data_IF_260297021871
#
_entry.id   IF_260297021871
#
_cell.length_a   1.000
_cell.length_b   1.000
_cell.length_c   1.000
_cell.angle_alpha   90.00
_cell.angle_beta   90.00
_cell.angle_gamma   90.00
#
_symmetry.space_group_name_H-M   'P 1'
#
loop_
_entity.id
_entity.type
_entity.pdbx_description
1 polymer ?
#
# COMPACT_ATOMS: atom_id res chain seq x y z
N UNK A 1 5.81 11.00 -11.14
CA UNK A 1 4.27 10.40 -11.83
C UNK A 1 3.79 11.82 -13.27
N UNK A 2 3.31 11.83 -13.95
CA UNK A 2 3.10 12.76 -14.87
C UNK A 2 1.59 12.58 -14.57
N UNK A 3 0.91 14.12 -13.96
CA UNK A 3 -0.68 14.03 -13.86
C UNK A 3 -1.24 15.65 -14.33
N UNK A 4 -2.41 15.67 -14.16
CA UNK A 4 -2.92 16.98 -14.52
C UNK A 4 -2.54 18.23 -14.03
N UNK A 5 -2.20 19.28 -14.26
CA UNK A 5 -1.51 20.42 -13.94
C UNK A 5 -2.63 21.47 -13.07
N UNK A 6 -4.31 21.13 -12.77
CA UNK A 6 -4.60 22.11 -11.58
C UNK A 6 -4.93 21.07 -10.57
N UNK A 7 -3.58 19.92 -10.04
CA UNK A 7 -2.89 19.91 -9.32
C UNK A 7 -1.81 20.35 -8.38
N UNK A 8 -1.33 21.51 -9.52
CA UNK A 8 0.29 22.03 -9.33
C UNK A 8 0.31 22.98 -8.25
N UNK A 9 -0.96 23.49 -7.54
CA UNK A 9 -0.81 24.58 -6.36
C UNK A 9 -0.61 23.18 -5.52
N UNK A 10 -1.50 22.58 -5.52
CA UNK A 10 -1.64 21.44 -3.95
C UNK A 10 0.09 21.08 -4.43
N UNK A 11 0.53 20.28 -5.02
CA UNK A 11 1.61 19.85 -5.27
C UNK A 11 3.49 20.29 -4.75
N UNK A 12 2.47 21.68 -5.08
CA UNK A 12 3.72 22.77 -4.29
C UNK A 12 3.82 23.33 -3.00
N UNK A 13 2.58 23.08 -2.54
CA UNK A 13 2.75 23.62 -1.13
C UNK A 13 2.61 22.08 -0.37
N UNK A 14 2.47 21.05 -0.72
CA UNK A 14 3.38 19.63 -0.20
C UNK A 14 4.51 19.80 -0.09
N UNK A 15 5.53 20.17 -1.58
CA UNK A 15 6.59 20.11 -1.26
C UNK A 15 7.41 21.76 -0.49
N UNK A 16 6.80 22.28 -0.32
CA UNK A 16 7.24 23.60 0.40
C UNK A 16 7.59 23.34 1.69
N UNK A 17 5.98 22.34 2.52
CA UNK A 17 6.06 22.13 3.69
C UNK A 17 6.72 21.16 4.15
N UNK A 18 7.37 20.30 2.87
CA UNK A 18 7.85 18.70 3.05
C UNK A 18 7.14 17.55 3.84
N UNK A 19 5.71 18.33 2.94
CA UNK A 19 4.82 17.34 3.75
C UNK A 19 4.91 15.42 3.56
N UNK A 20 4.97 14.68 4.93
CA UNK A 20 4.93 13.44 4.84
C UNK A 20 3.53 12.83 4.38
N UNK A 21 3.62 12.27 2.85
CA UNK A 21 2.59 11.66 2.20
C UNK A 21 2.41 10.19 2.50
N UNK A 22 1.32 9.58 3.08
CA UNK A 22 1.46 8.42 3.27
C UNK A 22 0.69 7.90 1.60
N UNK A 23 1.33 7.27 0.67
CA UNK A 23 0.72 7.20 -0.19
C UNK A 23 1.00 5.52 -1.11
N UNK A 24 0.09 4.81 -1.50
CA UNK A 24 0.11 3.56 -2.01
C UNK A 24 -0.11 3.65 -3.72
N UNK A 25 0.70 2.86 -3.95
CA UNK A 25 1.39 2.30 -5.46
C UNK A 25 1.03 0.90 -5.85
N UNK A 26 0.45 0.62 -6.70
CA UNK A 26 0.28 -0.39 -7.77
C UNK A 26 1.71 -0.53 -8.63
N UNK A 27 2.34 -1.20 -8.59
CA UNK A 27 3.34 -1.96 -9.20
C UNK A 27 3.13 -2.98 -10.34
N UNK A 28 3.22 -2.25 -11.79
CA UNK A 28 3.31 -3.53 -12.65
C UNK A 28 1.85 -3.91 -13.36
N UNK A 29 0.84 -4.34 -12.12
CA UNK A 29 -0.61 -4.76 -12.58
C UNK A 29 -1.17 -4.57 -12.38
N UNK A 30 -2.45 -3.40 -12.53
CA UNK A 30 -3.31 -3.18 -11.75
C UNK A 30 -4.14 -3.89 -10.48
N UNK A 31 -4.13 -5.32 -10.64
CA UNK A 31 -4.53 -6.31 -9.87
C UNK A 31 -4.15 -6.59 -8.65
N UNK A 32 -2.66 -5.77 -8.71
CA UNK A 32 -1.98 -6.32 -7.71
C UNK A 32 -2.29 -5.64 -6.46
N UNK A 33 -1.69 -5.72 -4.98
CA UNK A 33 -1.67 -5.41 -3.82
C UNK A 33 -0.92 -4.21 -4.03
N UNK A 34 -1.22 -2.70 -3.87
CA UNK A 34 -0.87 -2.03 -3.36
C UNK A 34 0.21 -2.04 -2.32
N UNK A 35 1.73 -1.30 -3.04
CA UNK A 35 2.35 -0.90 -1.76
C UNK A 35 2.66 0.19 -0.97
N UNK A 36 2.99 0.00 0.07
CA UNK A 36 2.56 1.56 0.93
C UNK A 36 4.16 1.97 1.28
N UNK A 37 3.89 3.31 1.01
CA UNK A 37 4.82 4.60 0.96
C UNK A 37 4.86 5.17 2.09
N UNK A 38 5.95 5.89 2.61
CA UNK A 38 6.13 7.25 3.45
C UNK A 38 7.03 7.81 2.02
N UNK A 39 6.27 9.48 1.41
CA UNK A 39 6.88 9.77 0.18
C UNK A 39 6.76 11.10 0.50
N UNK A 40 7.73 12.49 0.47
CA UNK A 40 8.00 13.51 0.19
C UNK A 40 8.05 13.76 -1.29
N UNK A 41 7.74 14.96 -2.03
CA UNK A 41 7.72 15.58 -2.88
C UNK A 41 9.36 16.19 -3.14
N UNK A 42 10.19 15.76 -3.92
CA UNK A 42 11.35 16.57 -4.43
C UNK A 42 11.49 17.45 -5.31
N UNK A 43 10.68 17.00 -6.64
CA UNK A 43 10.72 17.63 -7.62
C UNK A 43 9.38 18.07 -8.40
N UNK A 44 8.87 19.26 -9.13
CA UNK A 44 7.47 19.29 -9.84
C UNK A 44 8.52 19.78 -11.30
N UNK A 45 7.76 19.65 -12.11
CA UNK A 45 8.53 20.06 -13.24
C UNK A 45 6.94 20.58 -14.49
N UNK A 46 6.57 21.56 -14.85
CA UNK A 46 5.36 21.95 -15.10
C UNK A 46 5.63 21.04 -17.07
N UNK A 47 4.34 20.68 -17.56
CA UNK A 47 4.63 20.55 -19.09
C UNK A 47 3.30 21.13 -19.44
N UNK A 48 3.26 21.00 -20.74
CA UNK A 48 1.99 21.51 -21.16
C UNK A 48 0.63 20.93 -20.84
N UNK A 49 -0.23 21.56 -20.26
CA UNK A 49 -1.35 20.88 -19.62
C UNK A 49 -1.33 19.87 -18.82
N UNK A 50 0.05 19.57 -18.25
CA UNK A 50 0.44 18.55 -17.07
C UNK A 50 1.75 18.54 -16.27
N UNK A 51 1.78 18.18 -15.03
CA UNK A 51 3.19 18.03 -13.97
C UNK A 51 3.77 16.97 -14.19
N UNK A 52 5.21 16.65 -13.78
CA UNK A 52 5.77 15.65 -13.61
C UNK A 52 6.03 15.72 -12.16
N UNK A 53 5.77 15.14 -11.42
CA UNK A 53 6.31 14.90 -10.01
C UNK A 53 7.59 13.89 -9.63
N UNK A 54 8.48 14.17 -9.07
CA UNK A 54 9.32 13.40 -8.37
C UNK A 54 8.78 12.71 -6.97
N UNK A 55 8.41 11.65 -6.30
CA UNK A 55 9.06 11.40 -5.15
C UNK A 55 10.01 10.41 -4.09
N UNK A 56 10.48 11.08 -3.62
CA UNK A 56 11.49 10.08 -2.55
C UNK A 56 10.54 9.67 -1.27
N UNK A 57 10.71 8.15 -1.69
CA UNK A 57 9.71 6.84 -1.27
C UNK A 57 10.70 6.45 -0.24
N UNK A 58 9.71 6.06 0.99
CA UNK A 58 10.56 4.76 1.77
C UNK A 58 9.29 3.98 1.79
N UNK A 59 9.70 2.80 1.06
CA UNK A 59 8.55 1.36 1.51
C UNK A 59 8.63 1.15 2.79
N UNK A 60 7.22 0.96 3.06
CA UNK A 60 7.03 -0.18 4.32
C UNK A 60 6.56 -0.80 3.98
N UNK A 61 6.23 -2.11 5.10
CA UNK A 61 5.17 -2.84 5.44
C UNK A 61 4.07 -2.63 6.29
N UNK A 62 2.69 -2.63 5.82
CA UNK A 62 1.82 -3.11 7.15
C UNK A 62 2.68 -4.04 8.45
N UNK A 63 3.32 -4.00 9.27
CA UNK A 63 3.55 -5.10 10.15
C UNK A 63 3.07 -5.88 9.98
N UNK A 64 3.06 -7.24 10.03
CA UNK A 64 2.18 -8.70 10.13
C UNK A 64 1.08 -9.10 10.83
N UNK A 65 -0.15 -7.62 10.56
CA UNK A 65 -1.16 -8.06 11.28
C UNK A 65 -2.27 -8.69 10.29
N UNK A 66 -1.71 -9.30 8.70
CA UNK A 66 -2.03 -10.35 8.38
C UNK A 66 -1.75 -11.74 8.76
N UNK A 67 -0.39 -11.76 8.89
CA UNK A 67 -0.59 -13.18 10.09
C UNK A 67 -0.89 -13.90 10.89
N UNK A 68 -1.31 -12.47 11.67
CA UNK A 68 -1.78 -12.36 13.57
C UNK A 68 -3.43 -12.70 12.86
N UNK A 69 -3.88 -12.23 11.88
CA UNK A 69 -5.37 -12.07 11.81
C UNK A 69 -5.95 -13.22 11.16
N UNK A 70 -4.75 -13.77 10.54
CA UNK A 70 -5.13 -15.13 9.76
C UNK A 70 -5.48 -16.32 10.61
N UNK A 71 -3.96 -16.34 11.18
CA UNK A 71 -3.92 -16.93 12.45
C UNK A 71 -5.04 -17.11 13.49
N UNK A 72 -5.63 -15.90 13.94
CA UNK A 72 -7.49 -15.88 14.99
C UNK A 72 -8.39 -16.51 13.91
N UNK A 73 -8.16 -15.94 12.67
CA UNK A 73 -9.55 -16.63 12.06
C UNK A 73 -9.09 -18.04 11.79
N UNK A 74 -7.97 -18.80 11.70
CA UNK A 74 -8.15 -19.88 11.47
C UNK A 74 -8.40 -20.76 12.72
N UNK A 75 -7.53 -20.25 14.10
CA UNK A 75 -8.00 -20.77 15.32
C UNK A 75 -9.33 -20.53 15.42
N UNK A 76 -9.93 -19.69 15.78
CA UNK A 76 -11.70 -19.25 15.35
C UNK A 76 -12.38 -20.17 14.71
N UNK A 77 -11.79 -20.58 13.60
CA UNK A 77 -12.71 -21.54 12.35
C UNK A 77 -12.44 -23.27 13.17
N UNK A 78 -11.92 -23.46 14.47
CA UNK A 78 -11.42 -24.33 15.27
C UNK A 78 -10.37 -25.16 14.98
N UNK A 79 -9.87 -24.96 13.56
CA UNK A 79 -8.28 -25.58 13.13
C UNK A 79 -7.44 -25.47 14.07
N UNK A 80 -6.91 -26.84 14.19
CA UNK A 80 -5.74 -27.41 14.93
C UNK A 80 -4.17 -28.14 14.38
N UNK A 81 -3.40 -28.33 15.20
CA UNK A 81 -2.13 -28.94 14.82
C UNK A 81 -2.07 -28.78 13.68
N UNK A 82 -1.81 -29.88 12.84
CA UNK A 82 -1.06 -30.15 11.14
C UNK A 82 -2.29 -29.60 10.20
N UNK A 83 -3.46 -29.42 10.70
CA UNK A 83 -4.20 -28.69 9.55
C UNK A 83 -4.04 -27.09 9.71
N UNK A 84 -4.22 -27.01 10.42
CA UNK A 84 -3.79 -25.45 10.97
C UNK A 84 -2.27 -25.01 9.99
N UNK A 85 -1.34 -25.51 10.39
CA UNK A 85 0.03 -25.09 9.70
C UNK A 85 -0.26 -25.41 8.16
N UNK A 86 -1.00 -26.45 7.80
CA UNK A 86 -1.31 -26.75 6.48
C UNK A 86 -2.07 -25.15 5.78
N UNK A 87 -3.06 -25.22 6.05
CA UNK A 87 -3.99 -23.83 5.91
C UNK A 87 -3.38 -22.69 6.04
N UNK A 88 -2.55 -22.45 7.50
CA UNK A 88 -1.78 -21.16 7.46
C UNK A 88 -0.61 -21.10 6.47
N UNK A 89 -0.26 -21.97 5.85
CA UNK A 89 0.88 -22.06 4.66
C UNK A 89 0.57 -21.47 3.79
N UNK A 90 -0.61 -22.03 2.95
CA UNK A 90 -1.40 -21.98 1.97
C UNK A 90 -2.19 -20.74 1.88
N UNK A 91 -2.42 -19.91 2.72
CA UNK A 91 -3.07 -19.02 2.63
C UNK A 91 -1.79 -17.36 2.73
N UNK A 92 -1.03 -17.65 3.94
CA UNK A 92 0.41 -16.73 3.57
C UNK A 92 0.60 -16.85 2.76
N UNK A 93 0.95 -17.85 1.21
CA UNK A 93 1.38 -18.07 0.36
C UNK A 93 -0.10 -17.00 -0.91
N UNK A 94 -0.87 -17.51 -0.79
CA UNK A 94 -2.04 -16.91 -1.46
C UNK A 94 -2.49 -15.50 -1.40
N UNK A 95 -2.80 -15.10 -0.04
CA UNK A 95 -2.68 -13.81 0.36
C UNK A 95 -4.48 -13.18 0.39
N UNK A 96 -5.76 -14.68 0.29
CA UNK A 96 -6.97 -13.83 -0.10
C UNK A 96 -7.22 -13.22 0.98
N UNK A 97 -8.35 -12.10 0.69
CA UNK A 97 -8.29 -10.59 1.75
C UNK A 97 -9.44 -12.16 2.81
N UNK A 98 -8.86 -11.27 4.11
CA UNK A 98 -9.77 -12.01 5.50
C UNK A 98 -11.39 -11.24 5.38
N UNK A 99 -11.63 -12.19 6.48
CA UNK A 99 -13.24 -11.54 6.60
C UNK A 99 -13.44 -10.72 7.39
N UNK A 100 -12.33 -9.75 7.81
CA UNK A 100 -12.33 -8.55 8.96
C UNK A 100 -12.48 -6.97 7.82
N UNK A 101 -11.91 -7.49 6.43
CA UNK A 101 -11.96 -6.46 5.77
C UNK A 101 -13.18 -5.98 5.51
N UNK A 102 -14.30 -6.59 5.92
CA UNK A 102 -15.95 -6.03 5.78
C UNK A 102 -16.30 -4.61 6.33
N UNK A 103 -15.67 -4.17 7.54
CA UNK A 103 -16.07 -3.06 7.97
C UNK A 103 -15.52 -1.67 7.54
#
# INVERSE_FOLDING_TARGET
IVISDIHQEQMQAYMEAETLLDIRVVITRPSNDPALFDATIKHITPLNGSISVVFECHIYTLRQVYAENLLEQLVNEGMQGQELITTFNRMMKSKPRLKDERQ
#
